data_IF_202890187850
#
_entry.id   IF_202890187850
#
_cell.length_a   1.000
_cell.length_b   1.000
_cell.length_c   1.000
_cell.angle_alpha   90.00
_cell.angle_beta   90.00
_cell.angle_gamma   90.00
#
_symmetry.space_group_name_H-M   'P 1'
#
loop_
_entity.id
_entity.type
_entity.pdbx_description
1 polymer ?
#
# COMPACT_ATOMS: atom_id res chain seq x y z
N UNK A 1 15.40 -42.66 -22.76
CA UNK A 1 15.36 -41.34 -22.34
C UNK A 1 14.26 -40.49 -22.80
N UNK A 2 13.23 -40.08 -21.91
CA UNK A 2 12.21 -38.91 -22.36
C UNK A 2 12.57 -37.76 -22.05
N UNK A 3 12.87 -37.03 -22.84
CA UNK A 3 13.26 -35.53 -22.69
C UNK A 3 11.84 -34.43 -21.88
N UNK A 4 12.29 -34.15 -21.00
CA UNK A 4 10.64 -33.27 -20.61
C UNK A 4 10.38 -31.75 -21.28
N UNK A 5 9.30 -31.50 -21.38
CA UNK A 5 9.07 -30.55 -22.04
C UNK A 5 9.35 -28.69 -21.68
N UNK A 6 10.35 -28.58 -22.40
CA UNK A 6 11.00 -27.07 -22.11
C UNK A 6 10.64 -25.81 -22.57
N UNK A 7 9.73 -26.09 -23.56
CA UNK A 7 8.16 -24.89 -24.07
C UNK A 7 7.63 -24.53 -23.08
N UNK A 8 7.23 -24.54 -21.51
CA UNK A 8 6.12 -24.05 -20.96
C UNK A 8 7.26 -22.93 -19.69
N UNK A 9 8.52 -23.47 -19.72
CA UNK A 9 9.10 -22.37 -19.03
C UNK A 9 9.73 -21.56 -19.81
N UNK A 10 10.05 -21.51 -20.80
CA UNK A 10 10.72 -20.31 -21.79
C UNK A 10 9.24 -19.38 -21.93
N UNK A 11 7.98 -20.10 -22.45
CA UNK A 11 6.93 -19.17 -22.44
C UNK A 11 6.55 -17.98 -20.95
N UNK A 12 6.60 -18.75 -19.85
CA UNK A 12 6.40 -17.97 -18.44
C UNK A 12 7.56 -17.27 -18.22
N UNK A 13 8.53 -17.27 -18.98
CA UNK A 13 9.99 -16.49 -18.98
C UNK A 13 9.55 -15.49 -19.47
N UNK A 14 9.36 -15.17 -20.95
CA UNK A 14 8.28 -14.26 -22.14
C UNK A 14 7.81 -13.56 -21.35
N UNK A 15 6.60 -14.17 -20.55
CA UNK A 15 5.51 -13.43 -20.23
C UNK A 15 5.70 -12.27 -18.80
N UNK A 16 6.58 -13.34 -18.29
CA UNK A 16 7.19 -12.34 -16.99
C UNK A 16 8.05 -11.11 -17.29
N UNK A 17 9.25 -11.42 -18.69
CA UNK A 17 9.68 -10.30 -19.30
C UNK A 17 8.81 -8.93 -19.78
N UNK A 18 7.63 -9.09 -20.45
CA UNK A 18 6.74 -8.69 -21.29
C UNK A 18 6.24 -7.95 -19.98
N UNK A 19 5.37 -8.37 -18.66
CA UNK A 19 4.96 -8.03 -17.87
C UNK A 19 5.49 -6.70 -17.26
N UNK A 20 7.22 -7.12 -16.91
CA UNK A 20 8.16 -6.33 -16.23
C UNK A 20 8.21 -5.24 -17.34
N UNK A 21 8.32 -5.30 -18.27
CA UNK A 21 9.17 -4.06 -19.15
C UNK A 21 7.50 -3.21 -19.73
N UNK A 22 6.06 -3.72 -19.16
CA UNK A 22 4.97 -3.03 -18.93
C UNK A 22 5.12 -1.68 -18.07
N UNK A 23 5.56 -2.67 -17.26
CA UNK A 23 5.18 -1.96 -15.52
C UNK A 23 6.55 -1.07 -14.89
N UNK A 24 7.59 -1.49 -15.56
CA UNK A 24 9.06 -0.55 -15.17
C UNK A 24 9.07 0.54 -14.59
N UNK A 25 8.48 1.39 -15.72
CA UNK A 25 8.44 2.94 -16.32
C UNK A 25 7.81 3.38 -14.44
N UNK A 26 6.39 2.98 -14.79
CA UNK A 26 5.33 3.45 -13.88
C UNK A 26 6.13 2.90 -12.26
N UNK A 27 6.31 2.28 -12.05
CA UNK A 27 7.38 1.52 -11.26
C UNK A 27 8.46 2.01 -10.30
N UNK A 28 9.30 2.60 -11.74
CA UNK A 28 10.97 3.29 -11.30
C UNK A 28 10.11 4.69 -10.71
N UNK A 29 8.96 5.57 -11.33
CA UNK A 29 8.42 6.85 -11.45
C UNK A 29 7.54 6.98 -9.62
N UNK A 30 7.20 5.31 -9.07
CA UNK A 30 6.64 5.55 -7.99
C UNK A 30 7.52 5.85 -6.98
N UNK A 31 8.88 4.80 -7.42
CA UNK A 31 9.78 4.03 -6.45
C UNK A 31 10.16 5.40 -5.87
N UNK A 32 10.94 6.23 -6.98
CA UNK A 32 11.51 7.56 -6.67
C UNK A 32 10.84 8.79 -5.87
N UNK A 33 9.67 8.88 -6.13
CA UNK A 33 8.45 9.85 -5.51
C UNK A 33 7.99 9.08 -4.24
N UNK A 34 8.08 7.60 -3.91
CA UNK A 34 7.74 7.24 -2.42
C UNK A 34 8.79 7.36 -1.52
N UNK A 35 10.31 7.10 -2.33
CA UNK A 35 11.62 7.23 -1.42
C UNK A 35 12.27 8.98 -1.45
N UNK A 36 12.08 9.51 -2.36
CA UNK A 36 12.65 10.77 -2.51
C UNK A 36 13.79 10.64 -3.17
N UNK A 37 14.27 9.90 -3.44
CA UNK A 37 15.71 9.26 -4.27
C UNK A 37 15.56 8.67 -5.32
N UNK A 38 16.36 8.95 -6.53
CA UNK A 38 16.22 7.54 -8.01
C UNK A 38 16.73 6.74 -7.64
N UNK A 39 17.92 6.80 -7.10
CA UNK A 39 18.98 5.75 -6.73
C UNK A 39 18.78 4.09 -5.83
N UNK A 40 17.60 4.98 -5.14
CA UNK A 40 17.47 4.13 -3.37
C UNK A 40 16.11 3.78 -4.12
N UNK A 41 15.17 4.10 -5.05
CA UNK A 41 14.00 3.89 -5.82
C UNK A 41 14.21 2.93 -6.79
N UNK A 42 15.23 2.82 -7.68
CA UNK A 42 15.74 1.81 -8.29
C UNK A 42 16.60 0.51 -7.72
N UNK A 43 17.03 0.85 -6.56
CA UNK A 43 17.29 -0.46 -5.91
C UNK A 43 16.32 -1.12 -5.22
N UNK A 44 15.28 -0.60 -4.65
CA UNK A 44 14.10 -1.41 -4.24
C UNK A 44 13.04 -2.38 -5.73
N UNK A 45 13.09 -1.12 -6.82
CA UNK A 45 12.47 -1.57 -7.96
C UNK A 45 13.74 -2.90 -8.31
N UNK A 46 14.91 -2.84 -8.16
CA UNK A 46 15.88 -3.92 -8.71
C UNK A 46 15.13 -5.40 -7.92
N UNK A 47 15.35 -4.91 -6.87
CA UNK A 47 14.71 -5.95 -5.73
C UNK A 47 13.61 -6.90 -5.88
N UNK A 48 12.58 -6.12 -5.77
CA UNK A 48 11.25 -6.49 -6.30
C UNK A 48 10.79 -6.87 -7.54
N UNK A 49 11.63 -6.86 -8.62
CA UNK A 49 11.86 -7.48 -9.92
C UNK A 49 12.32 -8.83 -9.89
N UNK A 50 13.59 -9.22 -8.99
CA UNK A 50 14.08 -10.52 -8.95
C UNK A 50 13.21 -11.39 -7.65
N UNK A 51 12.57 -10.72 -6.66
CA UNK A 51 11.50 -11.03 -6.47
C UNK A 51 10.14 -11.68 -6.63
N UNK A 52 9.77 -10.62 -7.95
CA UNK A 52 8.40 -11.40 -8.58
C UNK A 52 8.90 -12.24 -9.51
N UNK A 53 10.08 -12.37 -10.11
CA UNK A 53 10.10 -13.28 -11.16
C UNK A 53 10.24 -14.63 -10.17
N UNK A 54 10.94 -15.26 -8.90
CA UNK A 54 10.14 -16.01 -8.56
C UNK A 54 8.55 -16.55 -8.23
N UNK A 55 7.80 -15.06 -8.16
CA UNK A 55 6.39 -15.82 -7.36
C UNK A 55 5.84 -15.68 -8.45
N UNK A 56 5.93 -15.05 -9.44
CA UNK A 56 5.13 -15.62 -10.43
C UNK A 56 5.04 -16.39 -11.29
N UNK A 57 5.86 -17.36 -10.58
CA UNK A 57 6.24 -18.93 -11.58
C UNK A 57 4.57 -19.89 -10.80
N UNK A 58 4.21 -19.18 -9.09
CA UNK A 58 3.08 -19.85 -9.04
C UNK A 58 1.90 -18.80 -8.56
N UNK A 59 1.94 -17.61 -9.44
CA UNK A 59 0.83 -16.85 -9.29
C UNK A 59 -0.01 -16.54 -10.76
N UNK A 60 -1.57 -16.79 -10.77
CA UNK A 60 -2.07 -16.66 -11.81
C UNK A 60 -1.84 -15.26 -12.51
N UNK A 61 -1.97 -15.10 -13.62
CA UNK A 61 -1.70 -13.76 -14.28
C UNK A 61 -2.45 -12.42 -13.86
N UNK A 62 -3.85 -13.04 -13.98
CA UNK A 62 -4.38 -11.72 -13.43
C UNK A 62 -4.13 -11.01 -11.85
N UNK A 63 -3.69 -12.02 -11.48
CA UNK A 63 -2.74 -10.97 -9.97
C UNK A 63 -2.04 -11.06 -9.52
N UNK A 64 -0.85 -10.72 -10.82
CA UNK A 64 0.36 -10.64 -11.61
C UNK A 64 0.41 -8.50 -10.90
N UNK A 65 0.16 -7.95 -11.31
CA UNK A 65 -0.12 -6.87 -10.86
C UNK A 65 -0.46 -6.27 -9.82
N UNK A 66 -1.08 -6.94 -8.57
CA UNK A 66 -1.50 -6.19 -7.36
C UNK A 66 -0.14 -7.08 -6.73
N UNK A 67 0.12 -8.45 -7.13
CA UNK A 67 1.60 -8.95 -5.93
C UNK A 67 2.55 -7.75 -6.59
N UNK A 68 2.86 -7.86 -7.36
CA UNK A 68 4.07 -7.36 -8.45
C UNK A 68 4.07 -6.08 -7.44
N UNK A 69 2.65 -4.85 -7.21
CA UNK A 69 2.65 -3.58 -5.99
C UNK A 69 2.72 -4.10 -4.39
N UNK A 70 2.59 -5.37 -4.37
CA UNK A 70 2.66 -5.38 -2.49
C UNK A 70 3.84 -5.56 -2.52
N UNK A 71 4.74 -6.43 -3.34
CA UNK A 71 5.71 -6.63 -3.41
C UNK A 71 7.03 -5.76 -3.22
N UNK A 72 6.59 -4.40 -4.43
CA UNK A 72 7.40 -3.53 -4.23
C UNK A 72 7.39 -2.75 -3.11
N UNK A 73 6.17 -2.20 -2.61
CA UNK A 73 5.75 -1.72 -1.09
C UNK A 73 6.21 -2.66 0.11
N UNK A 74 6.65 -3.96 -0.16
CA UNK A 74 7.00 -4.63 1.34
C UNK A 74 8.74 -4.04 1.32
N UNK A 75 9.55 -3.82 0.62
CA UNK A 75 10.67 -2.88 0.33
C UNK A 75 11.24 -1.97 1.30
N UNK A 76 11.95 -2.05 2.33
CA UNK A 76 12.60 -1.24 3.54
C UNK A 76 12.20 0.08 3.06
N UNK A 77 13.14 0.44 1.73
CA UNK A 77 13.05 2.00 1.81
C UNK A 77 12.29 2.09 1.66
N UNK A 78 10.39 1.57 1.02
CA UNK A 78 9.09 2.29 0.47
C UNK A 78 8.34 2.73 1.68
N UNK A 79 8.44 1.60 3.00
CA UNK A 79 8.33 1.49 3.80
C UNK A 79 8.54 2.72 4.70
N UNK A 80 10.03 3.29 4.77
CA UNK A 80 10.46 4.60 5.40
C UNK A 80 10.81 5.82 4.63
N UNK A 81 9.53 6.20 3.97
CA UNK A 81 9.88 7.54 3.24
C UNK A 81 10.57 8.61 3.62
N UNK A 82 11.69 9.48 3.15
CA UNK A 82 11.84 10.99 3.22
C UNK A 82 11.36 11.67 2.95
N UNK A 83 11.57 12.97 3.71
CA UNK A 83 10.93 14.07 3.25
C UNK A 83 10.86 14.26 1.99
N UNK A 84 9.88 14.73 0.88
CA UNK A 84 10.46 15.02 -0.40
C UNK A 84 10.78 16.46 -0.68
N UNK A 85 12.28 16.66 -1.23
CA UNK A 85 12.26 17.67 -1.17
C UNK A 85 11.68 19.18 -1.64
N UNK A 86 11.78 20.22 -1.59
CA UNK A 86 10.39 20.76 -2.08
C UNK A 86 11.02 21.29 -3.65
N UNK A 87 12.12 21.49 -3.55
CA UNK A 87 13.47 22.02 -4.88
C UNK A 87 13.30 20.31 -5.89
N UNK A 88 13.10 19.23 -5.29
CA UNK A 88 12.94 17.78 -6.07
C UNK A 88 12.37 17.50 -7.63
N UNK A 89 13.62 17.07 -7.82
CA UNK A 89 12.44 16.45 -9.35
C UNK A 89 11.05 15.79 -9.29
N UNK A 90 10.76 16.01 -8.27
CA UNK A 90 9.43 15.49 -7.95
C UNK A 90 8.32 16.21 -8.34
N UNK A 91 6.88 15.43 -8.41
CA UNK A 91 5.71 16.15 -8.48
C UNK A 91 5.36 17.03 -7.15
N UNK A 92 5.48 18.51 -7.72
CA UNK A 92 5.11 19.53 -6.65
C UNK A 92 3.85 19.04 -5.05
N UNK A 93 3.14 18.16 -6.28
CA UNK A 93 1.17 18.12 -5.37
C UNK A 93 1.93 17.28 -4.57
N UNK A 94 3.15 16.11 -4.26
CA UNK A 94 3.52 15.30 -3.37
C UNK A 94 4.41 15.47 -2.41
N UNK A 95 5.18 17.09 -2.63
CA UNK A 95 6.08 17.11 -1.30
C UNK A 95 5.75 17.54 -0.12
N UNK A 96 4.43 17.92 0.07
CA UNK A 96 3.69 18.45 1.36
C UNK A 96 2.86 16.57 2.07
N UNK A 97 3.10 15.90 1.27
CA UNK A 97 2.48 14.76 1.69
C UNK A 97 3.59 13.39 2.65
N UNK A 98 2.72 13.34 3.67
CA UNK A 98 3.64 12.08 4.89
C UNK A 98 4.05 10.59 3.76
N UNK A 99 4.19 10.31 4.30
CA UNK A 99 4.78 8.48 3.59
C UNK A 99 3.32 8.04 3.16
N UNK A 100 2.23 7.92 4.14
CA UNK A 100 1.01 6.92 4.01
C UNK A 100 0.08 7.82 3.22
N UNK A 101 -0.53 8.83 3.07
CA UNK A 101 -1.02 9.34 1.81
C UNK A 101 -0.66 9.38 0.77
N UNK A 102 0.71 9.92 0.69
CA UNK A 102 1.58 10.13 -0.42
C UNK A 102 1.66 8.55 -1.39
N UNK A 103 1.51 7.29 -0.64
CA UNK A 103 1.62 5.76 -1.18
C UNK A 103 0.09 5.76 -1.86
N UNK A 104 -0.82 5.87 -0.94
CA UNK A 104 -2.40 5.77 -1.63
C UNK A 104 -2.29 6.97 -2.82
N UNK A 105 -2.11 8.13 -3.07
CA UNK A 105 -2.20 8.89 -3.99
C UNK A 105 -1.49 8.18 -4.86
N UNK A 106 -0.36 7.77 -4.97
CA UNK A 106 0.76 6.73 -5.76
C UNK A 106 -0.12 5.99 -6.57
N UNK A 107 -0.70 4.97 -5.89
CA UNK A 107 -1.25 4.02 -6.08
C UNK A 107 -2.32 4.33 -7.16
N UNK A 108 -3.31 5.26 -6.77
CA UNK A 108 -4.25 5.92 -7.67
C UNK A 108 -3.26 6.36 -9.04
N UNK A 109 -2.44 7.32 -9.10
CA UNK A 109 -2.42 7.78 -9.96
C UNK A 109 -1.50 6.93 -10.98
N UNK A 110 -0.35 6.49 -10.02
CA UNK A 110 1.47 5.96 -10.69
C UNK A 110 0.76 4.75 -11.73
N UNK A 111 0.23 3.92 -9.96
CA UNK A 111 0.57 2.60 -10.04
C UNK A 111 -1.03 2.15 -11.10
N UNK A 112 -2.10 3.39 -11.36
CA UNK A 112 -3.38 3.10 -11.85
C UNK A 112 -4.28 2.10 -11.78
N UNK A 113 -4.07 1.10 -10.66
CA UNK A 113 -5.09 0.69 -9.53
C UNK A 113 -5.96 1.10 -9.77
N UNK A 114 -7.14 0.22 -9.40
CA UNK A 114 -8.68 0.44 -9.30
C UNK A 114 -8.68 0.63 -7.41
N UNK A 115 -9.61 1.07 -6.90
CA UNK A 115 -9.89 1.46 -5.36
C UNK A 115 -9.63 -0.19 -4.57
N UNK A 116 -10.18 -1.20 -5.46
CA UNK A 116 -10.21 -2.33 -4.46
C UNK A 116 -9.22 -2.76 -4.59
N UNK A 117 -8.31 -2.74 -5.43
CA UNK A 117 -7.09 -3.61 -6.03
C UNK A 117 -5.72 -2.94 -4.78
N UNK A 118 -5.94 -1.45 -5.05
CA UNK A 118 -4.97 -0.68 -4.40
C UNK A 118 -5.10 -1.14 -3.05
N UNK A 119 -5.94 -1.33 -1.97
CA UNK A 119 -6.81 -1.21 -0.87
C UNK A 119 -5.82 -2.60 -0.48
N UNK A 120 -6.29 -3.77 -1.52
CA UNK A 120 -5.80 -4.83 -0.74
C UNK A 120 -4.39 -4.80 -1.18
N UNK A 121 -3.66 -4.27 -1.79
CA UNK A 121 -2.37 -3.68 -1.99
C UNK A 121 -1.73 -3.42 -0.58
N UNK A 122 -2.28 -2.37 -0.35
CA UNK A 122 -2.26 -2.18 1.50
C UNK A 122 -2.39 -2.56 2.74
N UNK A 123 -3.47 -3.66 1.92
CA UNK A 123 -3.72 -4.61 3.45
C UNK A 123 -4.37 -3.96 4.25
N UNK A 124 -5.76 -2.81 3.39
CA UNK A 124 -6.63 -1.98 4.52
C UNK A 124 -7.88 -2.07 3.64
N UNK A 125 -8.89 -1.80 4.20
CA UNK A 125 -10.27 -1.93 3.77
C UNK A 125 -10.88 -0.90 2.65
N UNK A 126 -11.23 -1.33 1.53
CA UNK A 126 -11.87 -0.31 0.58
C UNK A 126 -12.06 1.52 1.35
N UNK A 127 -12.91 1.07 2.21
CA UNK A 127 -13.37 2.27 2.59
C UNK A 127 -12.58 2.85 2.99
N UNK A 128 -11.27 2.66 4.04
CA UNK A 128 -10.26 3.04 4.63
C UNK A 128 -9.29 4.00 3.48
N UNK A 129 -9.21 2.98 2.41
CA UNK A 129 -8.47 3.41 0.80
C UNK A 129 -9.34 4.97 0.71
N UNK A 130 -10.26 4.42 0.53
CA UNK A 130 -11.28 5.94 -0.33
C UNK A 130 -11.29 7.27 0.85
N UNK A 131 -11.30 6.86 2.32
CA UNK A 131 -11.11 8.14 2.82
C UNK A 131 -9.72 8.56 3.33
N UNK A 132 -8.87 7.78 2.93
CA UNK A 132 -7.09 8.28 3.06
C UNK A 132 -7.00 8.89 1.82
N UNK A 133 -7.82 8.44 0.40
CA UNK A 133 -7.43 9.27 -0.84
C UNK A 133 -8.03 10.48 -0.81
N UNK A 134 -9.13 10.87 0.00
CA UNK A 134 -9.91 11.92 0.03
C UNK A 134 -9.23 12.82 0.45
N UNK A 135 -8.53 12.42 2.20
CA UNK A 135 -8.12 13.57 2.72
C UNK A 135 -6.07 13.68 1.85
N UNK A 136 -5.73 12.84 1.18
CA UNK A 136 -4.79 13.44 0.88
C UNK A 136 -4.60 14.17 -0.40
N UNK A 137 -5.99 14.44 -1.28
CA UNK A 137 -6.13 15.18 -2.58
C UNK A 137 -6.41 16.26 -1.97
N UNK A 138 -6.39 17.71 -2.93
CA UNK A 138 -6.37 18.90 -2.68
C UNK A 138 -7.89 19.11 -2.89
N UNK A 139 -8.09 20.15 -1.63
CA UNK A 139 -9.89 21.15 -1.46
C UNK A 139 -9.77 21.88 -2.19
N UNK A 140 -11.28 22.05 -2.13
CA UNK A 140 -11.19 23.83 -3.10
C UNK A 140 -11.44 24.49 -1.24
N UNK A 141 -11.42 25.68 -1.30
CA UNK A 141 -11.89 26.93 -0.41
C UNK A 141 -13.18 26.61 0.18
N UNK A 142 -14.15 25.84 -0.12
CA UNK A 142 -15.12 25.36 0.05
C UNK A 142 -15.37 24.01 1.12
N UNK A 143 -14.07 23.50 0.87
CA UNK A 143 -13.51 22.39 1.58
C UNK A 143 -14.07 21.41 0.63
N UNK A 144 -14.92 21.24 -0.43
CA UNK A 144 -14.87 19.94 -1.45
C UNK A 144 -13.40 19.54 -2.10
N UNK A 145 -13.69 18.23 -2.70
CA UNK A 145 -12.47 17.56 -3.64
C UNK A 145 -12.20 18.70 -4.67
N UNK A 146 -11.27 19.02 -5.22
CA UNK A 146 -10.97 19.42 -6.62
C UNK A 146 -10.89 18.76 -7.75
N UNK A 147 -11.72 18.47 -8.33
CA UNK A 147 -11.52 17.00 -9.50
C UNK A 147 -10.09 17.73 -10.73
N UNK A 148 -10.35 19.19 -10.89
CA UNK A 148 -9.17 19.67 -11.96
C UNK A 148 -7.75 19.48 -10.89
N UNK A 149 -7.61 19.92 -9.79
CA UNK A 149 -6.59 19.97 -9.08
C UNK A 149 -5.89 18.35 -9.65
N UNK A 150 -6.66 17.51 -9.79
CA UNK A 150 -6.87 16.12 -9.34
C UNK A 150 -6.41 15.71 -10.95
N UNK A 151 -7.09 15.86 -11.71
CA UNK A 151 -6.76 16.04 -13.13
C UNK A 151 -5.19 16.47 -13.57
N UNK A 152 -4.95 17.48 -12.84
CA UNK A 152 -3.31 18.60 -13.40
C UNK A 152 -2.61 17.12 -12.78
N UNK A 153 -2.84 16.83 -11.36
CA UNK A 153 -1.78 16.39 -10.88
C UNK A 153 -1.42 14.55 -11.67
N UNK A 154 -2.58 13.85 -11.94
CA UNK A 154 -2.67 12.25 -12.53
C UNK A 154 -1.85 13.00 -14.20
N UNK A 155 -1.95 13.90 -14.68
CA UNK A 155 -1.75 14.59 -16.11
C UNK A 155 -0.03 14.84 -15.88
N UNK A 156 0.41 15.31 -14.84
CA UNK A 156 1.80 15.80 -14.44
C UNK A 156 2.18 14.45 -14.51
N UNK A 157 1.52 13.34 -13.64
CA UNK A 157 2.27 12.23 -13.17
C UNK A 157 2.70 11.39 -14.46
N UNK A 158 1.66 11.43 -15.10
CA UNK A 158 1.45 10.59 -16.53
C UNK A 158 2.58 11.16 -17.53
N UNK A 159 2.78 12.45 -17.52
CA UNK A 159 3.80 13.35 -18.48
C UNK A 159 5.25 13.10 -17.88
N UNK A 160 5.15 13.07 -16.68
CA UNK A 160 6.92 12.72 -15.94
C UNK A 160 7.15 10.90 -16.49
N UNK A 161 6.36 9.95 -16.10
CA UNK A 161 6.26 9.02 -16.30
C UNK A 161 6.62 8.45 -17.90
N UNK A 162 6.22 9.00 -18.81
CA UNK A 162 6.50 9.17 -20.63
C UNK A 162 7.82 10.10 -20.82
N UNK A 163 7.93 10.91 -20.49
CA UNK A 163 9.53 11.91 -20.49
C UNK A 163 10.40 11.49 -19.46
N UNK A 164 10.49 9.72 -19.00
CA UNK A 164 11.45 9.26 -18.39
C UNK A 164 12.88 9.19 -19.14
N UNK A 165 14.06 9.68 -18.72
CA UNK A 165 15.56 9.96 -19.24
C UNK A 165 15.74 8.29 -19.81
N UNK A 166 15.82 8.56 -21.56
CA UNK A 166 16.47 7.47 -22.00
C UNK A 166 17.72 6.04 -21.24
N UNK A 167 18.51 7.16 -20.94
CA UNK A 167 19.64 6.31 -20.08
C UNK A 167 18.94 5.86 -18.60
N UNK A 168 17.88 6.09 -18.09
CA UNK A 168 17.42 5.40 -16.80
C UNK A 168 17.04 4.04 -17.33
N UNK A 169 16.01 4.23 -18.30
CA UNK A 169 15.16 3.50 -19.07
C UNK A 169 16.19 2.45 -19.41
N UNK A 170 17.61 2.68 -20.20
CA UNK A 170 18.57 1.33 -20.16
C UNK A 170 19.20 0.84 -18.90
N UNK A 171 19.34 1.47 -17.93
CA UNK A 171 19.43 1.06 -16.90
C UNK A 171 18.36 -0.05 -16.16
N UNK A 172 17.07 0.30 -16.51
CA UNK A 172 15.86 -0.34 -15.83
C UNK A 172 16.31 -1.83 -17.27
N UNK A 173 16.11 -1.65 -17.99
CA UNK A 173 16.05 -2.93 -18.89
C UNK A 173 17.18 -3.65 -18.52
N UNK A 174 18.60 -3.14 -17.93
CA UNK A 174 19.58 -4.20 -17.24
C UNK A 174 19.42 -4.63 -15.99
N UNK A 175 18.40 -4.23 -15.42
CA UNK A 175 18.01 -4.34 -14.03
C UNK A 175 16.98 -5.40 -14.28
N UNK A 176 15.63 -5.68 -14.97
CA UNK A 176 15.18 -6.50 -15.26
C UNK A 176 16.06 -7.83 -16.00
N UNK A 177 16.37 -7.93 -17.01
CA UNK A 177 17.40 -8.61 -17.06
C UNK A 177 18.37 -9.47 -16.29
N UNK A 178 18.75 -8.77 -15.44
CA UNK A 178 19.50 -9.41 -14.34
C UNK A 178 18.67 -10.47 -13.33
N UNK A 179 17.80 -9.40 -12.98
CA UNK A 179 16.52 -10.44 -12.38
C UNK A 179 15.97 -11.50 -12.73
N UNK A 180 15.84 -11.30 -13.98
CA UNK A 180 14.96 -12.39 -14.97
C UNK A 180 16.31 -13.62 -14.68
N UNK A 181 17.84 -13.14 -14.98
CA UNK A 181 18.37 -14.32 -14.38
C UNK A 181 18.96 -14.68 -12.59
N UNK A 182 17.56 -14.34 -12.12
CA UNK A 182 18.15 -14.18 -10.53
C UNK A 182 19.14 -13.74 -9.80
N UNK A 183 19.69 -12.66 -10.50
CA UNK A 183 20.39 -11.94 -9.91
C UNK A 183 20.35 -10.29 -9.30
N UNK A 184 20.55 -9.78 -8.45
CA UNK A 184 20.34 -8.77 -7.82
C UNK A 184 21.56 -8.02 -8.25
N UNK A 185 21.88 -7.23 -9.29
CA UNK A 185 23.29 -6.20 -9.75
C UNK A 185 23.57 -5.34 -8.69
N UNK A 186 24.73 -5.44 -7.88
CA UNK A 186 25.19 -4.21 -7.10
C UNK A 186 24.69 -2.99 -7.96
N UNK A 187 24.07 -2.04 -7.84
CA UNK A 187 23.68 -0.68 -8.39
C UNK A 187 25.19 0.26 -8.07
N UNK A 188 25.77 0.18 -9.12
CA UNK A 188 27.04 1.17 -9.20
C UNK A 188 25.97 2.78 -9.32
N UNK A 189 27.12 3.16 -8.43
CA UNK A 189 26.45 4.65 -8.94
C UNK A 189 27.60 4.99 -10.10
N UNK A 190 26.41 5.37 -10.44
CA UNK A 190 27.24 5.97 -11.84
C UNK A 190 26.61 7.34 -12.15
N UNK A 191 27.10 8.41 -12.28
CA UNK A 191 26.48 10.18 -12.01
C UNK A 191 25.81 10.19 -13.63
N UNK A 192 23.73 10.24 -13.12
CA UNK A 192 23.13 10.62 -14.03
C UNK A 192 23.85 12.24 -14.46
N UNK A 193 24.21 12.54 -15.88
CA UNK A 193 24.87 13.26 -15.64
C UNK A 193 24.29 14.55 -16.50
N UNK A 194 23.86 15.60 -14.77
CA UNK A 194 22.74 16.73 -15.18
C UNK A 194 23.38 17.25 -16.22
N UNK A 195 22.81 17.97 -17.20
CA UNK A 195 22.58 18.83 -18.18
C UNK A 195 23.04 20.59 -17.37
N UNK A 196 23.83 20.55 -18.40
CA UNK A 196 24.99 21.95 -17.74
C UNK A 196 23.96 23.09 -17.63
N UNK A 197 23.65 23.32 -15.89
CA UNK A 197 23.01 24.55 -15.42
C UNK A 197 24.09 25.55 -15.76
N UNK A 198 23.73 26.77 -16.22
CA UNK A 198 24.85 27.94 -16.58
C UNK A 198 25.01 28.39 -14.84
N UNK A 199 26.79 27.79 -14.93
CA UNK A 199 27.89 27.74 -13.89
C UNK A 199 27.73 29.37 -12.58
N UNK A 200 27.08 29.61 -11.92
CA UNK A 200 26.94 30.48 -10.29
C UNK A 200 28.42 29.85 -10.20
N UNK A 201 29.44 30.79 -9.33
CA UNK A 201 30.37 30.01 -8.59
C UNK A 201 30.08 29.52 -7.21
N UNK A 202 30.25 28.19 -7.88
CA UNK A 202 29.46 26.77 -6.01
C UNK A 202 30.68 27.40 -5.59
N UNK A 203 30.75 27.90 -4.11
CA UNK A 203 31.55 27.57 -3.41
C UNK A 203 31.63 25.94 -2.74
N UNK A 204 33.06 25.61 -3.24
CA UNK A 204 33.14 23.58 -2.81
C UNK A 204 33.02 23.36 -1.61
N UNK A 205 31.69 23.17 -1.11
CA UNK A 205 31.48 22.45 -0.02
C UNK A 205 33.02 20.57 0.46
N UNK A 206 33.40 21.00 1.86
CA UNK A 206 34.53 20.04 1.75
C UNK A 206 33.69 18.84 1.26
N UNK A 207 34.57 17.61 1.01
CA UNK A 207 34.28 16.06 0.71
C UNK A 207 33.99 15.97 1.83
N UNK A 208 33.29 14.69 2.11
CA UNK A 208 33.03 13.67 3.18
C UNK A 208 34.37 13.22 4.33
N UNK A 209 34.00 13.80 5.52
CA UNK A 209 34.77 13.93 6.74
C UNK A 209 35.20 12.26 6.77
N UNK A 210 36.43 11.82 6.80
CA UNK A 210 37.22 10.72 7.60
C UNK A 210 36.78 11.11 8.65
N UNK A 211 35.73 10.19 9.26
CA UNK A 211 35.82 10.05 10.86
C UNK A 211 37.36 10.32 11.69
N UNK A 212 37.49 11.22 12.14
CA UNK A 212 38.45 11.44 12.83
C UNK A 212 38.77 10.29 14.05
N UNK A 213 39.85 9.77 14.54
CA UNK A 213 39.69 8.59 15.35
C UNK A 213 39.12 9.13 16.92
N UNK A 214 39.35 10.40 17.28
CA UNK A 214 38.96 11.39 18.34
C UNK A 214 37.28 11.46 18.30
N UNK A 215 36.68 10.80 17.27
CA UNK A 215 35.00 10.58 17.26
C UNK A 215 34.44 9.68 18.20
N UNK A 216 35.50 8.60 18.34
CA UNK A 216 34.90 7.19 18.97
C UNK A 216 35.22 7.51 20.87
N UNK A 217 35.87 8.45 21.02
CA UNK A 217 34.99 8.85 22.56
C UNK A 217 34.38 9.57 22.95
N UNK A 218 33.84 10.75 21.81
CA UNK A 218 32.98 11.35 21.69
C UNK A 218 31.16 10.58 21.87
N UNK A 219 31.50 9.80 20.91
CA UNK A 219 30.55 9.15 20.80
C UNK A 219 30.13 7.90 21.65
N UNK A 220 31.39 7.30 22.21
CA UNK A 220 31.28 6.28 23.81
C UNK A 220 30.93 7.45 25.03
N UNK A 221 30.88 8.57 24.75
CA UNK A 221 30.36 9.50 26.03
C UNK A 221 28.77 9.67 25.55
N UNK A 222 28.41 10.13 24.65
CA UNK A 222 26.90 9.62 24.08
C UNK A 222 26.03 8.67 24.17
N UNK A 223 26.80 7.82 24.06
CA UNK A 223 26.23 6.38 24.37
C UNK A 223 26.20 5.71 25.55
N UNK A 224 27.06 6.04 26.75
CA UNK A 224 27.12 5.94 27.97
C UNK A 224 25.67 6.91 28.33
N UNK A 225 25.82 8.15 28.38
CA UNK A 225 24.87 9.38 28.47
C UNK A 225 23.73 8.66 28.56
N UNK A 226 23.04 8.14 27.12
CA UNK A 226 22.30 7.50 26.92
C UNK A 226 21.88 6.33 26.92
N UNK A 227 22.70 5.14 27.59
CA UNK A 227 22.30 4.22 28.20
C UNK A 227 22.24 4.53 29.81
N UNK A 228 22.74 5.59 30.64
CA UNK A 228 22.38 6.10 31.68
C UNK A 228 21.02 6.65 31.46
N UNK A 229 21.02 7.74 30.38
CA UNK A 229 19.59 7.99 30.36
C UNK A 229 18.53 6.79 30.57
N UNK A 230 18.49 6.25 29.57
CA UNK A 230 17.71 4.86 29.23
C UNK A 230 17.33 3.92 31.16
N UNK A 231 18.89 3.29 31.24
CA UNK A 231 18.73 2.79 32.57
C UNK A 231 17.83 4.09 34.07
N UNK A 232 18.02 4.87 33.80
CA UNK A 232 16.89 5.75 34.74
C UNK A 232 15.86 5.90 34.50
N UNK A 233 15.34 5.34 33.10
CA UNK A 233 14.05 5.35 32.88
C UNK A 233 13.62 3.79 33.30
N UNK A 234 14.51 3.03 33.69
CA UNK A 234 13.98 1.74 34.48
C UNK A 234 14.69 1.63 35.70
N UNK A 235 15.26 2.77 36.43
CA UNK A 235 15.40 2.62 38.19
C UNK A 235 14.09 2.39 39.00
N UNK A 236 12.75 2.27 38.16
CA UNK A 236 11.87 2.70 39.06
C UNK A 236 11.54 0.67 38.64
N UNK A 237 12.01 0.39 38.18
CA UNK A 237 11.56 -1.43 37.57
C UNK A 237 13.03 -2.32 37.69
N UNK A 238 13.59 -1.47 38.56
CA UNK A 238 14.51 -2.69 39.06
C UNK A 238 14.06 -4.36 40.25
N UNK A 239 14.03 -5.10 39.93
CA UNK A 239 13.61 -6.63 40.69
C UNK A 239 14.10 -6.28 42.27
N UNK A 240 13.29 -6.23 43.08
CA UNK A 240 13.64 -6.09 44.14
C UNK A 240 12.39 -5.13 45.46
N UNK A 241 11.64 -4.27 44.75
CA UNK A 241 10.83 -3.08 45.41
C UNK A 241 9.28 -4.30 45.21
N UNK A 242 8.47 -4.83 45.86
CA UNK A 242 7.47 -5.92 45.61
C UNK A 242 6.38 -4.76 44.97
N UNK A 243 6.16 -5.60 43.85
CA UNK A 243 4.39 -4.86 43.05
C UNK A 243 3.23 -4.88 44.38
N UNK A 244 3.51 -4.67 45.97
CA UNK A 244 2.81 -5.04 46.31
C UNK A 244 2.74 -3.70 47.62
N UNK A 245 2.27 -2.43 47.16
CA UNK A 245 2.01 -1.56 48.20
C UNK A 245 1.39 -0.44 47.97
N UNK A 246 1.48 0.61 46.19
CA UNK A 246 1.34 1.79 46.14
C UNK A 246 1.40 2.15 45.04
N UNK A 247 0.02 1.11 43.81
CA UNK A 247 -0.62 1.16 42.88
C UNK A 247 -1.72 1.52 43.73
N UNK A 248 -1.91 2.65 43.99
CA UNK A 248 -3.55 3.40 44.47
C UNK A 248 -4.04 4.08 43.41
N UNK A 249 -4.70 3.04 42.42
CA UNK A 249 -5.70 3.54 41.71
C UNK A 249 -6.36 4.70 41.80
N UNK A 250 -6.40 5.45 41.46
CA UNK A 250 -7.31 7.21 42.11
C UNK A 250 -8.18 6.92 40.81
N UNK A 251 -9.38 6.29 41.93
CA UNK A 251 -10.78 6.52 41.65
C UNK A 251 -10.99 7.88 41.96
N UNK A 252 -11.33 8.44 41.14
CA UNK A 252 -11.67 10.13 41.05
C UNK A 252 -13.46 9.86 41.02
N UNK A 253 -14.01 10.06 41.69
CA UNK A 253 -15.37 10.01 41.79
C UNK A 253 -15.68 10.74 40.70
N UNK A 254 -16.71 11.45 39.83
CA UNK A 254 -17.22 11.49 38.32
C UNK A 254 -17.97 12.31 39.51
N UNK A 255 -18.08 14.10 39.07
CA UNK A 255 -19.35 14.81 39.67
C UNK A 255 -20.44 14.12 39.24
N UNK A 256 -21.63 14.04 40.25
CA UNK A 256 -22.47 13.44 40.01
C UNK A 256 -23.22 14.02 38.69
N UNK A 257 -23.62 12.93 37.44
CA UNK A 257 -24.07 13.36 36.74
C UNK A 257 -25.17 14.54 36.67
N UNK A 258 -25.61 15.44 36.01
CA UNK A 258 -26.72 16.17 36.03
C UNK A 258 -27.93 15.38 35.51
N UNK A 259 -29.00 15.16 36.01
CA UNK A 259 -30.11 14.75 35.66
C UNK A 259 -30.34 14.83 34.49
N UNK A 260 -30.91 14.43 33.86
CA UNK A 260 -31.24 14.89 31.89
C UNK A 260 -32.22 15.45 32.33
N UNK A 261 -32.53 16.49 31.21
CA UNK A 261 -33.16 17.76 31.44
C UNK A 261 -34.70 17.28 31.39
N UNK A 262 -35.19 16.01 30.98
CA UNK A 262 -36.40 15.87 30.79
C UNK A 262 -35.94 14.11 30.50
N UNK A 263 -36.68 12.81 31.43
CA UNK A 263 -36.84 11.68 31.46
C UNK A 263 -38.38 11.24 30.09
N UNK A 264 -38.27 10.35 29.48
CA UNK A 264 -39.21 10.26 29.08
C UNK A 264 -40.10 8.99 30.01
N UNK A 265 -41.29 9.25 30.20
CA UNK A 265 -41.81 8.11 31.40
C UNK A 265 -41.23 6.79 31.04
N UNK A 266 -41.91 5.85 31.73
CA UNK A 266 -41.67 4.35 31.59
C UNK A 266 -41.51 4.17 30.08
N UNK A 267 -43.50 4.22 30.00
CA UNK A 267 -44.16 3.64 28.77
C UNK A 267 -43.34 4.59 27.65
N UNK A 268 -42.72 5.45 27.71
CA UNK A 268 -42.59 6.20 26.43
C UNK A 268 -41.19 5.54 26.14
N UNK A 269 -40.51 6.00 27.13
CA UNK A 269 -39.32 5.03 27.28
C UNK A 269 -38.94 3.43 26.62
N UNK A 270 -39.64 2.27 27.15
CA UNK A 270 -40.24 1.50 26.85
C UNK A 270 -40.14 1.58 24.62
N UNK A 271 -41.34 2.16 24.42
CA UNK A 271 -41.57 2.29 23.01
C UNK A 271 -40.77 2.88 22.14
N UNK A 272 -39.81 3.52 22.68
CA UNK A 272 -38.48 4.24 22.02
C UNK A 272 -37.30 3.88 22.34
N UNK A 273 -37.28 2.54 23.00
CA UNK A 273 -36.02 1.46 23.18
C UNK A 273 -35.53 1.29 21.92
N UNK A 274 -34.31 1.13 21.37
CA UNK A 274 -34.13 0.45 20.05
C UNK A 274 -34.05 -0.91 20.30
N UNK A 275 -34.33 -1.85 21.41
CA UNK A 275 -34.48 -3.13 21.38
C UNK A 275 -35.49 -3.27 21.36
N UNK A 276 -36.74 -2.34 21.14
CA UNK A 276 -38.17 -2.31 21.61
C UNK A 276 -38.72 -3.64 21.16
N UNK A 277 -38.99 -4.19 19.72
CA UNK A 277 -38.95 -5.38 18.92
C UNK A 277 -38.18 -6.48 19.28
N UNK A 278 -36.93 -6.53 20.18
CA UNK A 278 -36.49 -7.52 20.81
C UNK A 278 -37.14 -7.81 22.17
N UNK A 279 -37.52 -6.95 22.93
CA UNK A 279 -38.00 -7.24 24.24
C UNK A 279 -39.47 -7.70 24.23
N UNK A 280 -40.44 -7.37 23.40
CA UNK A 280 -41.50 -7.80 23.24
C UNK A 280 -41.48 -9.28 22.66
N UNK A 281 -40.65 -9.73 22.37
CA UNK A 281 -40.55 -11.14 21.14
C UNK A 281 -40.75 -12.34 22.79
N UNK A 282 -41.40 -13.06 22.15
CA UNK A 282 -41.91 -14.41 23.47
C UNK A 282 -40.65 -14.94 23.88
N UNK A 283 -40.41 -14.92 24.99
CA UNK A 283 -39.55 -15.48 26.14
C UNK A 283 -38.99 -16.78 26.19
N UNK A 284 -39.11 -17.31 24.57
CA UNK A 284 -39.27 -19.23 23.91
C UNK A 284 -38.02 -18.85 22.62
N UNK A 285 -37.77 -17.83 22.55
CA UNK A 285 -36.80 -17.33 21.43
C UNK A 285 -35.30 -17.49 21.23
N UNK A 286 -34.72 -18.96 20.83
CA UNK A 286 -33.47 -19.64 21.05
C UNK A 286 -32.37 -18.64 20.90
N UNK A 287 -32.39 -17.44 20.56
CA UNK A 287 -31.22 -15.96 20.71
C UNK A 287 -31.12 -16.27 22.49
N UNK A 288 -32.22 -16.37 23.12
CA UNK A 288 -32.49 -15.97 24.52
C UNK A 288 -31.30 -16.92 25.21
N UNK A 289 -30.91 -17.99 24.68
CA UNK A 289 -30.76 -19.14 25.75
C UNK A 289 -29.40 -19.28 25.45
N UNK A 290 -28.53 -18.71 24.07
CA UNK A 290 -26.94 -18.64 23.59
C UNK A 290 -27.07 -17.42 22.90
N UNK A 291 -26.97 -15.79 23.43
CA UNK A 291 -27.06 -14.90 23.12
C UNK A 291 -25.61 -14.66 22.60
N UNK A 292 -24.51 -15.34 23.08
CA UNK A 292 -23.01 -15.25 22.53
C UNK A 292 -23.09 -16.23 21.10
N UNK A 293 -23.60 -16.65 20.67
CA UNK A 293 -23.52 -17.87 19.75
C UNK A 293 -24.54 -17.33 18.46
N UNK A 294 -25.58 -16.23 18.74
CA UNK A 294 -26.51 -15.86 17.97
C UNK A 294 -25.71 -14.47 17.06
N UNK A 295 -24.88 -13.58 18.37
CA UNK A 295 -24.52 -12.35 17.84
C UNK A 295 -22.98 -12.66 17.00
N UNK A 296 -22.75 -13.93 17.42
CA UNK A 296 -21.49 -14.78 15.99
C UNK A 296 -21.92 -14.78 14.95
N UNK A 297 -23.36 -15.88 14.64
CA UNK A 297 -24.21 -16.45 13.93
C UNK A 297 -24.63 -14.96 13.09
N UNK A 298 -25.06 -13.87 13.28
CA UNK A 298 -25.32 -12.75 12.87
C UNK A 298 -24.38 -11.85 11.95
N UNK A 299 -23.13 -11.90 12.40
CA UNK A 299 -21.81 -10.93 11.69
C UNK A 299 -21.67 -12.33 10.97
N UNK A 300 -21.91 -13.96 10.45
CA UNK A 300 -21.67 -14.41 9.33
C UNK A 300 -23.00 -14.43 8.59
N UNK A 301 -23.81 -14.38 8.45
CA UNK A 301 -25.10 -14.47 7.65
C UNK A 301 -25.07 -13.45 6.99
N UNK A 302 -24.76 -11.94 7.48
CA UNK A 302 -24.61 -10.77 7.42
C UNK A 302 -23.40 -10.45 6.27
N UNK A 303 -22.65 -11.53 6.09
CA UNK A 303 -21.35 -11.83 5.09
C UNK A 303 -23.08 -11.71 3.87
N UNK A 304 -22.68 -11.03 2.67
CA UNK A 304 -23.56 -11.43 1.46
C UNK A 304 -22.84 -12.61 0.93
N UNK A 305 -23.58 -14.11 0.91
CA UNK A 305 -23.33 -15.28 -0.16
C UNK A 305 -22.98 -13.95 -1.35
N UNK A 306 -21.47 -14.38 -2.17
CA UNK A 306 -21.55 -14.10 -3.22
C UNK A 306 -22.09 -14.70 -4.04
N UNK A 307 -23.50 -13.58 -4.44
CA UNK A 307 -24.18 -13.87 -5.35
C UNK A 307 -23.59 -13.63 -6.76
N UNK A 308 -22.38 -14.17 -7.12
CA UNK A 308 -21.44 -14.74 -8.25
C UNK A 308 -22.13 -15.93 -8.45
N UNK A 309 -23.42 -16.61 -8.29
CA UNK A 309 -23.85 -17.02 -9.51
C UNK A 309 -23.43 -16.83 -10.89
N UNK A 310 -22.65 -16.75 -11.96
CA UNK A 310 -22.67 -16.67 -13.10
C UNK A 310 -23.87 -16.19 -14.04
N UNK A 311 -24.53 -15.22 -13.78
CA UNK A 311 -25.63 -14.64 -14.88
C UNK A 311 -25.26 -14.57 -16.19
N UNK A 312 -23.77 -14.79 -16.78
CA UNK A 312 -23.15 -15.24 -17.91
C UNK A 312 -23.46 -16.66 -18.30
N UNK A 313 -23.37 -17.27 -17.85
CA UNK A 313 -23.61 -18.99 -18.35
C UNK A 313 -25.21 -18.98 -17.58
N UNK A 314 -26.22 -18.90 -17.92
CA UNK A 314 -27.67 -18.84 -18.13
C UNK A 314 -27.79 -19.28 -19.62
N UNK A 315 -27.51 -20.79 -20.05
CA UNK A 315 -27.69 -21.14 -21.28
C UNK A 315 -28.14 -20.95 -22.40
N UNK A 316 -27.38 -21.07 -23.62
CA UNK A 316 -27.73 -20.64 -24.59
C UNK A 316 -29.01 -21.87 -24.91
N UNK A 317 -29.98 -21.79 -25.88
CA UNK A 317 -31.13 -22.50 -26.15
C UNK A 317 -30.17 -22.95 -27.23
N UNK A 318 -30.25 -24.44 -26.67
CA UNK A 318 -29.89 -25.25 -28.20
C UNK A 318 -31.07 -25.87 -29.18
N UNK A 319 -30.97 -24.61 -29.85
CA UNK A 319 -32.22 -24.91 -30.97
C UNK A 319 -31.42 -26.01 -32.24
N UNK A 320 -31.75 -26.84 -32.23
CA UNK A 320 -31.50 -28.13 -33.71
C UNK A 320 -31.71 -27.49 -34.28
N UNK A 321 -31.10 -27.89 -35.70
CA UNK A 321 -31.71 -27.86 -37.08
C UNK A 321 -31.36 -26.62 -38.09
N UNK A 322 -31.14 -26.40 -38.82
CA UNK A 322 -31.18 -26.17 -40.42
C UNK A 322 -30.21 -26.31 -41.27
N UNK A 323 -29.92 -27.60 -42.08
CA UNK A 323 -29.00 -27.92 -43.20
C UNK A 323 -28.69 -26.81 -44.11
N UNK A 324 -27.49 -26.92 -44.00
CA UNK A 324 -26.53 -26.26 -45.73
C UNK A 324 -26.07 -27.69 -46.39
N UNK A 325 -26.70 -27.93 -47.14
CA UNK A 325 -26.39 -28.75 -48.47
C UNK A 325 -25.31 -28.74 -48.75
N UNK A 326 -23.99 -29.38 -48.79
CA UNK A 326 -23.21 -29.34 -50.30
C UNK A 326 -23.52 -29.84 -51.01
N UNK A 327 -23.57 -28.69 -52.21
CA UNK A 327 -24.24 -28.96 -54.09
C UNK A 327 -22.82 -27.96 -54.73
N UNK A 328 -22.10 -29.00 -55.63
CA UNK A 328 -21.16 -28.57 -56.64
C UNK A 328 -20.68 -28.27 -56.85
N UNK A 329 -19.33 -28.20 -56.81
CA UNK A 329 -18.03 -28.29 -57.97
C UNK A 329 -18.63 -28.31 -59.08
N UNK A 330 -18.74 -27.18 -60.41
CA UNK A 330 -17.92 -27.29 -61.20
C UNK A 330 -17.82 -25.69 -61.49
N UNK A 331 -16.80 -24.97 -62.51
CA UNK A 331 -16.52 -24.19 -63.43
C UNK A 331 -15.79 -23.40 -62.70
#
# INVERSE_FOLDING_TARGET
MSTPPQSSSSGLSSAVAAFLRGVERRAAAFAQWQTGDVDTGDAALAAAMTEFAQLATGTPFPDWPRRFWAQLLAAPALRAPAVLPDDGDGLPALAGLSGGPRVTVLLRMVAGLAEHEAAAVLGVTRATYRLGLQRALPHREDGSPDPEAWRRIADAAQAAIRALPPDRLARLAGLREAALRGQVPPLRRFPLQRAPAVEAPVEVAPRARRRAPWLWPAQGLVLVAMLAALAWTWRDAWPGGGLEDDVAIRIEALPAAQAPAATYDDEVALLTDPDFDLLTETDTAAWREEPAFYAWLSTRIETPVDDRSDAHLDSVPEAADDTLETTDADL
#
